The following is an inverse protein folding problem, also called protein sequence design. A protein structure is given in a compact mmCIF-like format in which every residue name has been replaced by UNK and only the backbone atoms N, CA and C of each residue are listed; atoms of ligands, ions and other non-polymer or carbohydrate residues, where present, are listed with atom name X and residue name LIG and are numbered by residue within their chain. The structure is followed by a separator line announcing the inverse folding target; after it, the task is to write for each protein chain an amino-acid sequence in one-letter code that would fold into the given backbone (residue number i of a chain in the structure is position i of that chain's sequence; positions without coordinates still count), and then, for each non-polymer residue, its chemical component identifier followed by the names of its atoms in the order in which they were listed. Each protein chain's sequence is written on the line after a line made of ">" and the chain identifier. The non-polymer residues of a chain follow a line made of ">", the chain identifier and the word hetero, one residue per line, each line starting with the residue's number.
data_IF_936320347309
#
_entry.id   IF_936320347309
#
_cell.length_a   1.000
_cell.length_b   1.000
_cell.length_c   1.000
_cell.angle_alpha   90.00
_cell.angle_beta   90.00
_cell.angle_gamma   90.00
#
_symmetry.space_group_name_H-M   'P 1'
#
loop_
_entity.id
_entity.type
_entity.pdbx_description
1 polymer ?
#
# COMPACT_ATOMS: atom_id res chain seq x y z
N UNK A 1 0.48 -14.00 -7.51
CA UNK A 1 0.16 -14.16 -6.14
C UNK A 1 1.21 -13.78 -4.68
N UNK A 2 2.40 -13.52 -5.62
CA UNK A 2 3.69 -12.84 -4.85
C UNK A 2 4.07 -12.44 -3.93
N UNK A 3 3.34 -10.95 -3.54
CA UNK A 3 3.47 -9.84 -3.59
C UNK A 3 2.40 -9.57 -2.07
N UNK A 4 1.11 -10.11 -2.46
CA UNK A 4 0.09 -10.07 -0.90
C UNK A 4 0.06 -11.34 -0.51
N UNK A 5 0.72 -12.45 -0.79
CA UNK A 5 0.78 -13.80 0.24
C UNK A 5 -1.17 -14.34 -0.75
N UNK A 6 -0.65 -15.73 0.33
CA UNK A 6 -1.73 -16.89 0.30
C UNK A 6 -3.17 -16.40 0.80
N UNK A 7 -3.11 -15.35 1.68
CA UNK A 7 -4.39 -14.63 1.96
C UNK A 7 -5.18 -13.69 1.11
N UNK A 8 -4.85 -13.37 0.25
CA UNK A 8 -5.41 -12.61 -1.13
C UNK A 8 -5.92 -14.24 -1.74
N UNK A 9 -5.55 -15.40 -1.54
CA UNK A 9 -6.35 -16.60 -2.36
C UNK A 9 -7.97 -16.61 -2.14
N UNK A 10 -8.39 -16.45 -3.23
CA UNK A 10 -10.33 -16.71 -2.67
C UNK A 10 -10.94 -15.56 -2.12
N UNK A 11 -10.03 -14.49 -2.19
CA UNK A 11 -10.48 -13.26 -1.20
C UNK A 11 -11.40 -12.16 -2.31
N UNK A 12 -12.03 -12.32 -3.42
CA UNK A 12 -12.72 -12.24 -4.15
C UNK A 12 -13.87 -12.66 -4.21
N UNK A 13 -13.89 -13.46 -3.37
CA UNK A 13 -15.33 -14.92 -3.04
C UNK A 13 -15.54 -14.07 -1.52
N UNK A 14 -15.12 -13.05 -0.77
CA UNK A 14 -15.51 -13.35 0.50
C UNK A 14 -16.43 -12.02 0.03
N UNK A 15 -16.83 -11.66 1.80
CA UNK A 15 -17.84 -10.75 2.05
C UNK A 15 -19.41 -11.35 1.87
N UNK A 16 -20.40 -10.56 2.58
CA UNK A 16 -21.50 -10.36 2.33
C UNK A 16 -22.09 -10.31 0.91
N UNK A 17 -23.03 -11.42 1.16
CA UNK A 17 -23.48 -11.33 -0.91
C UNK A 17 -24.07 -10.37 -2.20
N UNK A 18 -24.40 -9.08 -0.98
CA UNK A 18 -24.82 -8.29 -1.76
C UNK A 18 -23.67 -6.89 -1.69
N UNK A 19 -22.16 -7.40 -1.29
CA UNK A 19 -21.10 -6.63 -1.30
C UNK A 19 -19.77 -7.20 -1.83
N UNK A 20 -19.78 -8.68 -2.10
CA UNK A 20 -19.32 -8.82 -2.82
C UNK A 20 -18.75 -9.10 -3.58
N UNK A 21 -19.44 -8.36 -4.90
CA UNK A 21 -19.18 -7.53 -6.03
C UNK A 21 -17.77 -6.74 -6.06
N UNK A 22 -17.60 -6.19 -4.72
CA UNK A 22 -16.70 -5.18 -4.95
C UNK A 22 -15.49 -5.56 -4.31
N UNK A 23 -15.36 -6.57 -3.66
CA UNK A 23 -14.63 -7.77 -3.91
C UNK A 23 -13.70 -8.27 -4.88
N UNK A 24 -14.29 -8.94 -5.42
CA UNK A 24 -14.59 -8.93 -7.47
C UNK A 24 -13.99 -7.90 -7.95
N UNK A 25 -14.29 -7.05 -8.01
CA UNK A 25 -14.09 -5.69 -8.70
C UNK A 25 -12.70 -5.25 -8.35
N UNK A 26 -12.24 -5.57 -6.78
CA UNK A 26 -10.63 -4.90 -6.82
C UNK A 26 -9.73 -6.21 -6.96
N UNK A 27 -10.17 -7.08 -6.97
CA UNK A 27 -9.41 -8.50 -7.79
C UNK A 27 -8.89 -8.28 -9.02
N UNK A 28 -10.19 -8.38 -9.70
CA UNK A 28 -10.05 -8.24 -11.19
C UNK A 28 -9.40 -7.22 -11.93
N UNK A 29 -9.79 -6.11 -10.68
CA UNK A 29 -9.25 -4.69 -11.72
C UNK A 29 -7.86 -4.68 -11.15
N UNK A 30 -7.39 -4.36 -9.88
CA UNK A 30 -6.11 -4.36 -9.17
C UNK A 30 -4.91 -5.30 -10.26
N UNK A 31 -5.60 -6.60 -9.50
CA UNK A 31 -4.46 -8.20 -10.00
C UNK A 31 -4.61 -8.77 -11.05
N UNK A 32 -6.25 -8.42 -11.45
CA UNK A 32 -6.41 -9.45 -12.93
C UNK A 32 -5.92 -8.27 -14.58
N UNK A 33 -5.64 -6.93 -14.06
CA UNK A 33 -5.40 -6.14 -14.90
C UNK A 33 -3.87 -5.06 -14.60
N UNK A 34 -3.99 -4.29 -13.95
CA UNK A 34 -3.18 -3.00 -13.29
C UNK A 34 -1.54 -3.86 -12.88
N UNK A 35 -1.83 -4.86 -12.47
CA UNK A 35 -0.39 -5.42 -11.64
C UNK A 35 -0.01 -6.35 -12.87
N UNK A 36 -0.90 -6.77 -13.40
CA UNK A 36 0.00 -7.52 -15.42
C UNK A 36 0.59 -7.34 -16.26
N UNK A 37 0.61 -5.11 -16.28
CA UNK A 37 1.24 -4.31 -17.02
C UNK A 37 2.80 -4.53 -16.51
N UNK A 38 3.35 -4.55 -17.58
CA UNK A 38 5.12 -4.04 -17.68
C UNK A 38 5.24 -2.59 -17.91
N UNK A 39 7.10 -2.46 -17.47
CA UNK A 39 7.06 -1.44 -17.48
C UNK A 39 7.71 -0.67 -15.95
N UNK A 40 7.04 -1.27 -14.75
CA UNK A 40 7.47 -0.68 -13.62
C UNK A 40 7.42 -2.31 -12.91
N UNK A 41 8.57 -2.47 -11.74
CA UNK A 41 8.73 -3.62 -11.11
C UNK A 41 7.87 -3.50 -9.92
N UNK A 42 7.76 -4.27 -8.62
CA UNK A 42 7.23 -4.49 -7.70
C UNK A 42 7.39 -3.19 -6.92
N UNK A 43 8.71 -3.08 -6.73
CA UNK A 43 8.91 -2.51 -5.71
C UNK A 43 8.64 -0.38 -5.79
N UNK A 44 8.66 -0.25 -7.45
CA UNK A 44 7.83 0.96 -7.83
C UNK A 44 6.94 0.67 -7.65
N UNK A 45 5.94 0.31 -8.02
CA UNK A 45 4.62 0.23 -8.18
C UNK A 45 4.31 0.25 -6.27
N UNK A 46 4.62 -0.45 -5.64
CA UNK A 46 4.31 -0.47 -4.49
C UNK A 46 4.99 1.07 -3.41
N UNK A 47 5.85 1.29 -4.06
CA UNK A 47 6.18 2.81 -3.94
C UNK A 47 5.22 4.19 -3.88
N UNK A 48 5.13 4.39 -5.46
CA UNK A 48 4.34 5.04 -6.12
C UNK A 48 2.69 4.75 -5.33
N UNK A 49 2.17 3.51 -4.95
CA UNK A 49 1.04 3.52 -4.32
C UNK A 49 1.24 3.90 -2.53
N UNK A 50 2.15 4.08 -2.29
CA UNK A 50 2.56 4.54 -0.63
C UNK A 50 2.15 6.03 -1.48
N UNK A 51 2.98 6.55 -1.78
CA UNK A 51 2.64 8.42 -2.64
C UNK A 51 1.71 8.35 -2.19
N UNK A 52 0.73 7.89 -3.13
CA UNK A 52 -0.58 8.25 -3.13
C UNK A 52 -1.31 7.71 -2.09
N UNK A 53 -1.27 7.11 -1.10
CA UNK A 53 -1.96 6.69 -0.08
C UNK A 53 -1.60 7.92 1.12
N UNK A 54 -0.57 8.32 1.32
CA UNK A 54 -0.08 9.24 1.82
C UNK A 54 -0.23 10.87 1.51
N UNK A 55 -0.30 10.73 0.17
CA UNK A 55 -0.95 12.27 -0.23
C UNK A 55 -2.40 12.42 -0.02
N UNK A 56 -3.28 11.43 0.02
CA UNK A 56 -4.51 11.32 -0.02
C UNK A 56 -5.06 11.52 1.32
N UNK A 57 -4.68 10.94 2.09
CA UNK A 57 -5.10 11.28 3.32
C UNK A 57 -6.27 10.36 3.91
N UNK A 58 -6.71 10.17 5.48
CA UNK A 58 -7.94 9.55 5.69
C UNK A 58 -7.90 7.97 5.15
N UNK A 59 -6.82 7.25 5.50
CA UNK A 59 -6.83 6.24 4.20
C UNK A 59 -5.69 5.19 4.97
N UNK A 60 -5.02 6.06 6.28
CA UNK A 60 -4.06 5.47 7.22
C UNK A 60 -3.87 3.90 7.30
N UNK A 61 -5.40 3.17 7.47
CA UNK A 61 -5.42 1.59 7.47
C UNK A 61 -4.47 1.14 5.96
N UNK A 62 -4.67 1.37 5.27
CA UNK A 62 -3.82 1.08 3.53
C UNK A 62 -2.68 1.55 3.71
N UNK A 63 -2.53 2.92 3.90
CA UNK A 63 -0.89 3.28 4.20
C UNK A 63 -0.21 2.58 4.73
N UNK A 64 -0.53 1.85 6.03
CA UNK A 64 0.23 1.42 6.95
C UNK A 64 0.23 -0.14 6.84
N UNK A 65 -0.69 -0.47 5.44
CA UNK A 65 -0.46 -1.58 5.40
C UNK A 65 0.58 -1.94 3.79
N UNK A 66 0.34 -0.90 2.89
CA UNK A 66 1.51 -0.64 2.02
C UNK A 66 2.74 -0.06 2.77
N UNK A 67 2.92 0.43 3.68
CA UNK A 67 4.29 0.54 4.50
C UNK A 67 4.89 -0.44 4.70
N UNK A 68 4.33 -1.69 5.40
CA UNK A 68 4.42 -3.12 6.05
C UNK A 68 5.15 -3.70 4.60
N UNK A 69 4.60 -3.42 3.58
CA UNK A 69 4.35 -4.56 1.92
C UNK A 69 5.75 -3.57 1.15
N UNK A 70 5.90 -2.72 1.19
CA UNK A 70 7.28 -1.63 0.98
C UNK A 70 8.34 -2.21 1.49
N UNK A 71 8.28 -2.51 2.56
CA UNK A 71 9.38 -2.95 3.99
C UNK A 71 10.00 -4.60 3.10
N UNK A 72 8.87 -5.20 3.15
CA UNK A 72 9.12 -6.67 2.72
C UNK A 72 9.95 -7.31 1.11
N UNK A 73 9.37 -5.70 0.43
CA UNK A 73 10.47 -6.44 -0.63
C UNK A 73 11.35 -4.64 -1.04
N UNK A 74 11.68 -4.75 0.31
CA UNK A 74 12.98 -4.16 0.18
C UNK A 74 13.41 -2.57 0.16
N UNK A 75 12.20 -2.21 0.48
CA UNK A 75 11.70 -0.68 0.77
C UNK A 75 12.06 -0.46 1.76
N UNK A 76 13.15 -0.48 2.92
CA UNK A 76 13.25 -0.25 4.56
C UNK A 76 12.82 1.17 4.78
N UNK A 77 12.77 0.95 5.87
CA UNK A 77 11.86 1.93 6.73
C UNK A 77 12.49 3.77 7.04
N UNK A 78 13.78 3.59 6.66
CA UNK A 78 14.56 4.93 6.88
C UNK A 78 14.18 5.38 5.27
N UNK A 79 14.37 4.63 3.76
CA UNK A 79 13.53 4.58 2.58
C UNK A 79 12.73 5.21 2.41
N UNK A 80 11.43 5.00 3.59
CA UNK A 80 10.08 5.29 3.27
C UNK A 80 9.92 6.88 4.25
N UNK A 81 11.09 6.86 5.01
CA UNK A 81 10.65 8.13 5.52
C UNK A 81 11.73 9.37 4.90
N UNK A 82 12.45 9.02 4.12
CA UNK A 82 13.08 9.77 3.00
C UNK A 82 12.11 10.20 2.15
N UNK A 83 11.20 9.95 1.46
CA UNK A 83 9.75 9.61 0.87
C UNK A 83 8.98 10.60 1.17
N UNK A 84 8.60 10.18 2.47
CA UNK A 84 8.05 11.20 3.46
C UNK A 84 8.40 12.75 3.31
N UNK A 85 9.91 12.61 3.50
CA UNK A 85 10.38 14.24 4.14
C UNK A 85 10.51 15.06 2.71
N UNK A 86 10.65 13.93 1.22
CA UNK A 86 10.49 14.70 -0.37
C UNK A 86 8.78 15.26 -0.69
N UNK A 87 7.91 14.08 0.13
CA UNK A 87 6.70 14.46 -0.06
C UNK A 87 6.16 15.83 1.06
N UNK A 88 6.85 16.30 1.41
CA UNK A 88 6.17 17.38 2.82
C UNK A 88 6.13 18.52 1.86
N UNK A 89 7.10 18.68 1.29
CA UNK A 89 6.67 20.62 1.03
C UNK A 89 5.05 20.47 -0.24
N UNK A 90 4.50 18.98 -0.24
CA UNK A 90 3.83 18.96 -1.98
C UNK A 90 2.28 18.38 -0.89
N UNK A 91 2.36 17.86 0.00
CA UNK A 91 1.41 17.29 1.31
C UNK A 91 0.95 18.18 2.03
N UNK A 92 2.14 19.09 2.57
CA UNK A 92 1.84 19.30 3.86
C UNK A 92 2.13 18.66 5.49
N UNK A 93 2.39 19.26 6.57
CA UNK A 93 2.67 18.38 7.36
C UNK A 93 1.50 17.21 8.20
N UNK A 94 0.39 17.71 8.55
CA UNK A 94 -0.85 16.83 8.22
C UNK A 94 -0.51 15.32 8.39
N UNK A 95 -0.66 15.75 6.48
CA UNK A 95 -0.43 14.02 5.85
C UNK A 95 1.09 13.82 6.52
N UNK A 96 1.97 14.29 6.08
CA UNK A 96 3.20 13.55 6.17
C UNK A 96 3.80 12.94 7.90
N UNK A 97 2.84 13.65 8.84
CA UNK A 97 2.80 13.09 10.49
C UNK A 97 2.33 11.73 10.38
N UNK A 98 0.90 12.11 9.52
CA UNK A 98 0.12 10.50 9.44
C UNK A 98 0.97 9.11 8.84
N UNK A 99 1.63 9.83 7.63
CA UNK A 99 2.37 9.04 7.08
C UNK A 99 3.48 8.13 7.83
N UNK A 100 4.03 9.35 8.75
CA UNK A 100 5.56 8.67 8.95
C UNK A 100 5.04 8.00 10.43
N UNK A 101 3.46 8.25 10.71
CA UNK A 101 3.32 7.15 12.09
C UNK A 101 2.73 6.05 11.50
N UNK A 102 1.94 6.04 10.05
CA UNK A 102 1.91 4.90 9.86
C UNK A 102 3.35 3.65 9.28
N UNK A 103 4.03 4.56 9.06
CA UNK A 103 5.75 3.54 8.52
C UNK A 103 5.92 2.95 9.78
N UNK A 104 6.15 4.12 11.01
CA UNK A 104 6.50 3.27 12.68
C UNK A 104 5.81 1.82 13.54
N UNK A 105 4.50 2.33 12.68
CA UNK A 105 3.25 1.27 13.29
C UNK A 105 3.78 -0.13 12.20
N UNK A 106 4.05 -0.51 11.17
CA UNK A 106 4.49 -1.30 10.04
C UNK A 106 5.68 -1.27 10.67
N UNK A 107 6.66 -0.79 10.85
CA UNK A 107 8.26 -1.79 11.18
C UNK A 107 7.63 -2.25 12.73
N UNK A 108 6.94 -1.93 13.43
CA UNK A 108 6.69 -2.21 14.95
C UNK A 108 6.44 -3.50 14.77
N UNK A 109 5.64 -4.08 13.54
CA UNK A 109 4.47 -5.05 13.75
C UNK A 109 5.51 -5.92 12.71
N UNK A 110 6.62 -5.84 12.26
CA UNK A 110 7.91 -6.66 11.49
C UNK A 110 8.76 -7.25 12.10
N UNK A 111 8.99 -6.40 13.87
CA UNK A 111 9.85 -7.27 14.35
C UNK A 111 9.66 -8.55 14.66
#
# INVERSE_FOLDING_TARGET
>A
MDIFGEGMRDFWQSGAKESTHINYWLADNCFGDYYTRTGLDYKQRELITFCFLAAQGGVEPQLTSHAAANMKIGNDKAFLIAVISNALPFIGYPRSLNALRCVNEAADKLK
#
